data_IF_436869214403
#
_entry.id   IF_436869214403
#
_cell.length_a   1.000
_cell.length_b   1.000
_cell.length_c   1.000
_cell.angle_alpha   90.00
_cell.angle_beta   90.00
_cell.angle_gamma   90.00
#
_symmetry.space_group_name_H-M   'P 1'
#
loop_
_entity.id
_entity.type
_entity.pdbx_description
1 polymer ?
#
# COMPACT_ATOMS: atom_id res chain seq x y z
N UNK A 1 -9.39 3.48 -3.60
CA UNK A 1 -9.96 2.18 -3.48
C UNK A 1 -8.49 1.55 -4.40
N UNK A 2 -8.74 0.25 -4.74
CA UNK A 2 -7.46 -0.74 -5.38
C UNK A 2 -7.18 0.20 -6.82
N UNK A 3 -8.08 -0.12 -7.45
CA UNK A 3 -8.05 0.29 -8.73
C UNK A 3 -7.17 2.24 -8.53
N UNK A 4 -7.42 2.90 -7.69
CA UNK A 4 -6.85 4.00 -7.73
C UNK A 4 -5.39 4.36 -7.35
N UNK A 5 -5.38 3.51 -6.64
CA UNK A 5 -3.55 2.75 -5.88
C UNK A 5 -3.08 2.70 -7.30
N UNK A 6 -4.01 1.47 -7.87
CA UNK A 6 -2.81 0.80 -8.65
C UNK A 6 -2.44 2.14 -9.81
N UNK A 7 -3.35 3.20 -10.36
CA UNK A 7 -3.47 4.34 -10.90
C UNK A 7 -2.17 4.91 -10.69
N UNK A 8 -1.66 5.79 -9.36
CA UNK A 8 -0.71 5.99 -8.93
C UNK A 8 0.71 5.44 -8.84
N UNK A 9 0.53 4.21 -8.86
CA UNK A 9 1.88 3.33 -8.91
C UNK A 9 2.22 3.09 -10.07
N UNK A 10 1.11 3.64 -11.58
CA UNK A 10 1.42 2.91 -12.65
C UNK A 10 1.53 1.58 -13.06
N UNK A 11 0.74 0.91 -12.10
CA UNK A 11 0.09 -0.52 -12.58
C UNK A 11 -0.88 -1.31 -12.86
N UNK A 12 -1.50 0.09 -12.90
CA UNK A 12 -3.23 -0.33 -13.32
C UNK A 12 -3.54 -1.22 -14.52
N UNK A 13 -2.80 -1.62 -15.51
CA UNK A 13 -2.90 -2.69 -16.00
C UNK A 13 -3.35 -4.14 -15.61
N UNK A 14 -2.91 -4.35 -14.13
CA UNK A 14 -2.92 -5.46 -13.01
C UNK A 14 -4.13 -5.36 -12.52
N UNK A 15 -5.16 -4.42 -12.46
CA UNK A 15 -6.05 -4.58 -11.66
C UNK A 15 -7.18 -5.32 -12.02
N UNK A 16 -7.05 -6.03 -12.75
CA UNK A 16 -7.99 -7.05 -12.95
C UNK A 16 -7.68 -8.64 -12.09
N UNK A 17 -6.67 -8.46 -11.98
CA UNK A 17 -5.81 -9.46 -11.17
C UNK A 17 -5.98 -9.17 -9.68
N UNK A 18 -6.66 -8.15 -9.21
CA UNK A 18 -6.76 -7.83 -7.53
C UNK A 18 -8.00 -7.64 -7.54
N UNK A 19 -8.65 -7.70 -8.66
CA UNK A 19 -10.22 -7.16 -9.14
C UNK A 19 -11.02 -9.00 -8.14
N UNK A 20 -9.72 -9.81 -8.21
CA UNK A 20 -10.20 -11.64 -7.65
C UNK A 20 -9.70 -11.86 -6.25
N UNK A 21 -9.01 -10.88 -5.60
CA UNK A 21 -8.56 -10.93 -4.63
C UNK A 21 -9.21 -10.20 -3.51
N UNK A 22 -9.05 -10.84 -2.29
CA UNK A 22 -9.66 -10.13 -0.58
C UNK A 22 -8.51 -9.71 -0.43
N UNK A 23 -8.95 -8.63 0.89
CA UNK A 23 -7.35 -7.58 1.05
C UNK A 23 -6.56 -8.98 1.39
N UNK A 24 -6.65 -9.80 2.24
CA UNK A 24 -5.65 -10.44 2.69
C UNK A 24 -5.23 -11.13 1.91
N UNK A 25 -5.39 -11.62 0.98
CA UNK A 25 -4.59 -12.50 -0.30
C UNK A 25 -3.91 -11.48 -0.91
N UNK A 26 -4.50 -10.29 -1.11
CA UNK A 26 -3.52 -8.99 -1.62
C UNK A 26 -2.41 -8.57 -0.79
N UNK A 27 -2.67 -9.10 0.53
CA UNK A 27 -1.24 -8.23 1.89
C UNK A 27 -0.66 -9.58 1.92
N UNK A 28 -0.89 -10.68 1.48
CA UNK A 28 0.06 -11.81 1.48
C UNK A 28 0.98 -12.32 0.25
N UNK A 29 0.82 -11.38 -1.21
CA UNK A 29 1.26 -11.74 -2.40
C UNK A 29 2.88 -11.97 -2.32
N UNK A 30 3.45 -12.95 -2.97
CA UNK A 30 4.88 -13.00 -3.39
C UNK A 30 5.18 -12.26 -4.56
N UNK A 31 6.43 -12.01 -4.76
CA UNK A 31 6.88 -12.19 -6.15
C UNK A 31 6.89 -13.37 -7.30
N UNK A 32 6.51 -14.95 -6.59
CA UNK A 32 6.64 -16.26 -7.22
C UNK A 32 4.71 -16.09 -7.46
N UNK A 33 3.94 -15.75 -6.81
CA UNK A 33 2.83 -15.96 -7.48
C UNK A 33 2.52 -14.64 -8.38
N UNK A 34 2.89 -13.59 -8.26
CA UNK A 34 2.80 -12.39 -9.40
C UNK A 34 3.47 -12.96 -10.67
N UNK A 35 4.67 -14.28 -10.27
CA UNK A 35 5.34 -14.28 -11.99
C UNK A 35 4.56 -15.26 -12.73
N UNK A 36 3.69 -16.55 -12.08
CA UNK A 36 2.60 -17.30 -11.82
C UNK A 36 1.83 -16.92 -12.71
N UNK A 37 1.42 -15.68 -12.38
CA UNK A 37 0.34 -14.89 -13.28
C UNK A 37 0.68 -14.19 -14.19
N UNK A 38 1.63 -13.97 -14.95
CA UNK A 38 2.56 -13.72 -16.45
C UNK A 38 3.02 -12.29 -15.61
N UNK A 39 2.92 -11.85 -14.67
CA UNK A 39 3.26 -10.54 -14.21
C UNK A 39 4.99 -10.25 -14.34
N UNK A 40 5.82 -8.80 -14.80
CA UNK A 40 6.60 -8.53 -15.24
C UNK A 40 7.66 -8.18 -14.43
N UNK A 41 9.09 -8.71 -14.32
CA UNK A 41 9.77 -8.45 -13.18
C UNK A 41 9.81 -7.30 -12.44
N UNK A 42 9.74 -6.31 -12.59
CA UNK A 42 10.06 -4.54 -12.31
C UNK A 42 8.66 -4.71 -11.62
N UNK A 43 7.50 -5.21 -12.43
CA UNK A 43 6.19 -4.88 -11.64
C UNK A 43 5.99 -5.59 -11.09
N UNK A 44 6.09 -6.91 -10.67
CA UNK A 44 6.05 -7.71 -8.99
C UNK A 44 6.94 -7.44 -8.40
N UNK A 45 8.13 -6.64 -8.29
CA UNK A 45 8.62 -6.41 -7.40
C UNK A 45 8.07 -4.91 -6.87
N UNK A 46 7.97 -3.96 -7.59
CA UNK A 46 7.12 -2.87 -7.08
C UNK A 46 6.01 -3.22 -6.64
N UNK A 47 5.09 -3.89 -6.93
CA UNK A 47 3.69 -4.64 -6.43
C UNK A 47 4.16 -4.72 -4.84
N UNK A 48 5.24 -5.71 -5.05
CA UNK A 48 5.56 -6.44 -3.38
C UNK A 48 6.17 -4.95 -2.60
N UNK A 49 7.37 -4.27 -2.87
CA UNK A 49 7.86 -3.25 -2.21
C UNK A 49 6.19 -2.59 -2.05
N UNK A 50 5.36 -1.85 -2.75
CA UNK A 50 4.46 -1.11 -2.43
C UNK A 50 3.19 -1.85 -1.24
N UNK A 51 2.88 -3.45 -1.46
CA UNK A 51 2.84 -4.00 -0.13
C UNK A 51 3.04 -3.77 1.19
N UNK A 52 4.32 -4.03 0.82
CA UNK A 52 5.25 -4.23 2.21
C UNK A 52 4.95 -2.33 3.17
N UNK A 53 5.04 -1.62 2.23
CA UNK A 53 5.14 0.08 2.39
C UNK A 53 3.22 -0.12 3.75
N UNK A 54 2.34 -1.11 2.62
CA UNK A 54 0.95 -0.99 3.22
C UNK A 54 1.04 -1.56 4.42
N UNK A 55 1.94 -2.34 4.59
CA UNK A 55 2.40 -3.43 6.55
C UNK A 55 2.77 -2.02 7.29
N UNK A 56 3.53 -1.25 6.79
CA UNK A 56 4.62 -0.88 7.84
C UNK A 56 3.71 1.11 7.92
N UNK A 57 2.24 0.98 7.35
CA UNK A 57 1.82 1.76 7.79
C UNK A 57 1.77 2.24 8.95
N UNK A 58 1.30 1.31 10.06
CA UNK A 58 0.88 1.83 11.12
C UNK A 58 1.84 2.09 12.13
N UNK A 59 3.32 1.71 12.02
CA UNK A 59 4.45 1.72 12.46
C UNK A 59 5.00 2.98 12.06
N UNK A 60 4.77 3.61 10.99
CA UNK A 60 5.29 5.04 10.23
C UNK A 60 4.30 5.70 11.07
N UNK A 61 2.87 5.67 10.83
CA UNK A 61 1.90 6.74 11.94
C UNK A 61 2.16 7.09 12.58
N UNK A 62 2.76 5.91 13.82
CA UNK A 62 2.94 6.12 15.13
C UNK A 62 4.32 7.05 15.71
N UNK A 63 5.15 6.85 14.17
CA UNK A 63 6.59 7.46 14.57
C UNK A 63 5.96 9.14 14.04
N UNK A 64 5.61 9.29 13.06
CA UNK A 64 4.92 10.94 12.79
C UNK A 64 4.29 11.63 14.07
N UNK A 65 3.38 10.61 14.43
CA UNK A 65 2.98 11.39 15.70
C UNK A 65 3.84 11.68 16.58
N UNK A 66 4.37 10.39 17.30
CA UNK A 66 5.56 10.69 18.24
C UNK A 66 6.36 12.14 17.90
N UNK A 67 6.84 12.25 16.80
CA UNK A 67 7.55 12.92 16.37
C UNK A 67 7.16 14.65 16.04
N UNK A 68 5.50 14.54 15.30
CA UNK A 68 4.68 15.53 16.12
C UNK A 68 4.66 15.91 17.48
N UNK A 69 4.52 15.45 18.34
CA UNK A 69 4.13 15.55 19.85
C UNK A 69 5.57 15.81 20.68
N UNK A 70 7.01 15.99 19.76
CA UNK A 70 8.00 16.57 20.06
C UNK A 70 8.16 17.81 19.74
N UNK A 71 7.37 18.05 19.20
CA UNK A 71 7.49 19.92 18.42
C UNK A 71 8.39 19.61 16.76
N UNK A 72 8.10 18.61 16.02
CA UNK A 72 8.44 18.34 14.85
C UNK A 72 7.68 19.00 13.95
N UNK A 73 8.08 19.33 12.90
CA UNK A 73 7.56 20.18 11.53
C UNK A 73 6.30 18.87 10.89
N UNK A 74 5.33 19.48 10.63
CA UNK A 74 4.20 19.25 9.46
C UNK A 74 4.48 18.78 8.25
N UNK A 75 5.70 18.66 7.71
CA UNK A 75 5.81 18.78 6.61
C UNK A 75 6.13 17.20 5.42
N UNK A 76 6.76 16.13 6.77
CA UNK A 76 6.71 14.61 6.41
C UNK A 76 5.74 14.06 6.49
N UNK A 77 4.84 14.50 8.10
CA UNK A 77 3.58 13.98 8.27
C UNK A 77 2.28 14.16 6.79
N UNK A 78 2.16 15.07 6.55
CA UNK A 78 1.86 15.57 5.37
C UNK A 78 1.83 15.21 4.20
N UNK A 79 3.00 15.07 3.72
CA UNK A 79 3.25 14.34 2.69
C UNK A 79 3.11 12.55 2.77
N UNK A 80 3.45 11.93 3.90
CA UNK A 80 3.24 10.61 4.25
C UNK A 80 2.01 10.19 3.89
N UNK A 81 0.97 11.21 4.94
CA UNK A 81 -0.71 10.80 4.85
C UNK A 81 -0.94 10.87 3.53
N UNK A 82 -1.13 11.72 2.34
CA UNK A 82 -0.76 12.26 1.25
C UNK A 82 -1.06 11.29 0.60
N UNK A 83 0.14 10.20 0.62
CA UNK A 83 0.47 8.74 0.14
C UNK A 83 -0.55 8.14 1.15
N UNK A 84 -0.38 8.02 2.10
CA UNK A 84 -1.62 6.65 2.79
C UNK A 84 -2.77 6.47 2.54
N UNK A 85 -3.63 8.42 2.14
CA UNK A 85 -5.05 7.95 1.54
C UNK A 85 -5.26 7.84 0.63
N UNK A 86 -4.49 7.46 -0.62
CA UNK A 86 -4.47 6.42 -1.68
C UNK A 86 -4.52 5.34 -1.87
N UNK A 87 -3.96 4.78 -0.75
CA UNK A 87 -3.58 3.02 -0.51
C UNK A 87 -5.17 2.77 -0.49
N UNK A 88 -5.26 1.01 -0.87
CA UNK A 88 -6.40 0.23 -0.13
C UNK A 88 -5.93 0.16 1.42
N UNK A 89 -7.54 0.68 1.87
CA UNK A 89 -7.99 1.10 3.78
C UNK A 89 -8.92 -0.52 3.99
N UNK A 90 -8.86 -1.14 4.71
CA UNK A 90 -9.81 -1.43 5.20
C UNK A 90 -10.78 -1.05 6.11
N UNK A 91 -11.87 -1.12 5.74
CA UNK A 91 -13.17 -0.57 6.74
C UNK A 91 -12.75 -1.20 7.86
N UNK A 92 -13.10 0.36 9.17
CA UNK A 92 -12.84 -0.12 10.33
C UNK A 92 -13.98 -0.65 10.87
N UNK A 93 -13.77 -1.81 11.86
CA UNK A 93 -14.41 -2.64 12.45
C UNK A 93 -14.06 -2.84 13.89
N UNK A 94 -15.17 -2.08 14.57
CA UNK A 94 -15.36 -1.66 15.97
C UNK A 94 -15.33 -3.07 16.58
N UNK A 95 -15.16 -4.37 16.15
CA UNK A 95 -15.13 -6.11 16.83
C UNK A 95 -14.26 -6.15 17.76
#
# INVERSE_FOLDING_TARGET
>A
DVPAWLKSLRLHKYAALFSQMTYEEMMALTECQLEAQNVTKGARHKIVISIQKLKERQNLLKSLERDILEGGNLRVPLQELHQMILTPIKAYSSQ
#
